data_IF_541535408616
#
_entry.id   IF_541535408616
#
_cell.length_a   1.000
_cell.length_b   1.000
_cell.length_c   1.000
_cell.angle_alpha   90.00
_cell.angle_beta   90.00
_cell.angle_gamma   90.00
#
_symmetry.space_group_name_H-M   'P 1'
#
loop_
_entity.id
_entity.type
_entity.pdbx_description
1 polymer ?
#
# COMPACT_ATOMS: atom_id res chain seq x y z
N UNK A 1 11.02 -21.68 -11.54
CA UNK A 1 11.74 -22.42 -10.18
C UNK A 1 10.46 -22.86 -9.37
N UNK A 2 11.41 -24.01 -8.75
CA UNK A 2 9.92 -25.29 -7.87
C UNK A 2 9.81 -24.15 -6.11
N UNK A 3 8.57 -24.48 -5.69
CA UNK A 3 8.35 -23.63 -4.18
C UNK A 3 9.64 -23.92 -3.36
N UNK A 4 9.77 -23.27 -2.33
CA UNK A 4 10.76 -23.43 -2.09
C UNK A 4 10.48 -23.67 -0.05
N UNK A 5 9.35 -23.20 0.18
CA UNK A 5 8.85 -23.02 1.26
C UNK A 5 7.28 -23.35 1.85
N UNK A 6 7.45 -23.96 2.59
CA UNK A 6 5.68 -23.74 3.22
C UNK A 6 5.10 -22.85 4.15
N UNK A 7 3.90 -21.77 3.95
CA UNK A 7 3.65 -20.73 4.34
C UNK A 7 2.81 -21.49 5.24
N UNK A 8 2.52 -21.46 6.60
CA UNK A 8 1.71 -21.41 7.92
C UNK A 8 0.75 -20.15 8.46
N UNK A 9 -0.41 -20.44 8.56
CA UNK A 9 -1.04 -19.22 9.17
C UNK A 9 -1.79 -20.06 10.40
N UNK A 10 -1.21 -19.67 11.66
CA UNK A 10 -1.44 -19.95 12.99
C UNK A 10 -1.04 -21.39 12.67
N UNK A 11 -0.05 -21.95 12.66
CA UNK A 11 0.02 -23.46 12.47
C UNK A 11 -0.25 -24.49 11.48
N UNK A 12 -1.83 -23.53 10.56
CA UNK A 12 -2.37 -24.63 9.54
C UNK A 12 -1.43 -23.98 8.08
N UNK A 13 -1.02 -25.15 7.42
CA UNK A 13 -0.31 -25.09 6.15
C UNK A 13 -1.29 -24.43 4.97
N UNK A 14 -1.34 -23.44 4.95
CA UNK A 14 -1.20 -23.03 3.35
C UNK A 14 -1.25 -23.25 1.88
N UNK A 15 0.22 -23.36 2.09
CA UNK A 15 0.48 -23.91 0.49
C UNK A 15 2.47 -23.90 0.64
N UNK A 16 2.90 -24.16 -0.50
CA UNK A 16 4.13 -23.94 -1.33
C UNK A 16 4.15 -22.86 -1.60
N UNK A 17 5.11 -22.23 -1.30
CA UNK A 17 5.38 -20.44 -2.18
C UNK A 17 7.05 -20.61 -2.85
N UNK A 18 7.12 -20.02 -3.60
CA UNK A 18 8.08 -19.18 -4.37
C UNK A 18 8.41 -17.64 -3.19
N UNK A 19 7.57 -17.07 -3.46
CA UNK A 19 7.57 -15.66 -3.17
C UNK A 19 6.27 -15.23 -2.27
N UNK A 20 6.89 -13.82 -1.84
CA UNK A 20 5.54 -13.03 -0.53
C UNK A 20 5.40 -11.82 -1.28
N UNK A 21 4.22 -11.22 -1.97
CA UNK A 21 4.39 -9.64 -2.35
C UNK A 21 3.31 -8.77 -0.99
N UNK A 22 3.81 -8.01 -0.71
CA UNK A 22 3.32 -7.13 0.23
C UNK A 22 3.45 -5.45 -0.06
N UNK A 23 2.19 -5.65 0.32
CA UNK A 23 1.82 -3.70 0.15
C UNK A 23 2.22 -3.47 1.24
N UNK A 24 2.90 -1.62 0.86
CA UNK A 24 2.86 -1.08 1.63
C UNK A 24 2.61 -0.30 3.04
N UNK A 25 1.71 0.94 2.36
CA UNK A 25 0.35 1.46 3.64
C UNK A 25 -0.54 0.93 4.20
N UNK A 26 -0.40 0.76 5.47
CA UNK A 26 -1.65 0.01 6.67
C UNK A 26 -0.78 -1.43 6.60
N UNK A 27 0.05 -1.68 5.63
CA UNK A 27 0.57 -3.45 5.24
C UNK A 27 1.92 -3.61 6.55
N UNK A 28 3.16 -3.18 5.74
CA UNK A 28 4.18 -3.26 6.21
C UNK A 28 4.66 -1.75 7.20
N UNK A 29 3.85 -0.78 6.86
CA UNK A 29 4.43 0.44 7.62
C UNK A 29 3.02 0.72 8.63
N UNK A 30 3.03 1.59 9.22
CA UNK A 30 1.69 2.28 10.16
C UNK A 30 1.70 4.07 9.30
N UNK A 31 1.21 3.53 8.24
CA UNK A 31 1.59 5.37 8.15
C UNK A 31 -0.01 5.88 7.96
N UNK A 32 -0.63 5.83 8.80
CA UNK A 32 -1.60 6.89 9.21
C UNK A 32 -1.46 8.40 9.20
N UNK A 33 -0.22 8.43 10.63
CA UNK A 33 -0.09 9.57 10.97
C UNK A 33 0.56 10.84 9.99
N UNK A 34 1.38 9.76 9.06
CA UNK A 34 1.82 10.84 7.71
C UNK A 34 1.28 10.94 6.81
N UNK A 35 0.20 10.01 6.43
CA UNK A 35 -0.52 10.18 5.78
C UNK A 35 -1.61 11.02 5.85
N UNK A 36 -2.24 11.54 7.38
CA UNK A 36 -3.68 12.14 7.59
C UNK A 36 -2.59 13.84 7.93
N UNK A 37 -1.25 13.92 8.20
CA UNK A 37 -0.72 14.62 8.24
C UNK A 37 -0.81 15.41 6.71
N UNK A 38 -0.23 14.48 5.56
CA UNK A 38 -0.09 14.92 4.13
C UNK A 38 -1.66 15.87 3.75
N UNK A 39 -2.58 14.71 3.86
CA UNK A 39 -4.30 15.10 3.32
C UNK A 39 -4.45 16.60 4.19
N UNK A 40 -4.09 16.60 5.71
CA UNK A 40 -4.45 18.14 6.06
C UNK A 40 -4.06 19.28 5.43
N UNK A 41 -2.76 18.89 5.24
CA UNK A 41 -1.57 20.21 4.51
C UNK A 41 -2.18 20.26 2.94
N UNK A 42 -2.45 19.50 2.37
CA UNK A 42 -3.79 19.61 1.28
C UNK A 42 -5.00 20.77 1.63
N UNK A 43 -5.46 19.82 2.36
CA UNK A 43 -7.07 20.46 2.09
C UNK A 43 -6.47 22.03 2.76
N UNK A 44 -5.53 22.50 3.98
CA UNK A 44 -5.31 23.64 4.00
C UNK A 44 -4.68 24.81 2.89
N UNK A 45 -3.51 24.00 1.92
CA UNK A 45 -3.32 24.57 1.06
C UNK A 45 -4.82 24.80 -0.09
N UNK A 46 -5.36 23.73 -0.36
CA UNK A 46 -6.50 24.10 -0.87
C UNK A 46 -7.56 25.23 -0.69
N UNK A 47 -7.75 25.46 0.98
CA UNK A 47 -8.79 26.70 1.46
C UNK A 47 -8.12 27.71 1.00
N UNK A 48 -6.90 27.91 0.54
CA UNK A 48 -6.25 29.09 0.40
C UNK A 48 -6.27 29.66 -0.82
N UNK A 49 -6.78 28.95 -1.36
CA UNK A 49 -6.95 29.13 -3.17
C UNK A 49 -8.16 29.72 -3.08
N UNK A 50 -9.33 29.75 -2.39
CA UNK A 50 -10.58 30.02 -2.42
C UNK A 50 -11.00 31.03 -1.62
N UNK A 51 -12.38 31.66 -2.38
CA UNK A 51 -12.60 32.84 -1.22
C UNK A 51 -13.36 32.04 0.20
N UNK A 52 -13.70 32.89 1.12
CA UNK A 52 -14.09 32.87 2.11
C UNK A 52 -15.09 32.00 2.21
N UNK A 53 -16.14 32.44 1.41
CA UNK A 53 -17.69 31.61 0.93
C UNK A 53 -17.96 30.38 1.16
N UNK A 54 -16.43 29.89 -0.02
CA UNK A 54 -16.51 28.19 -0.71
C UNK A 54 -15.87 27.37 0.73
N UNK A 55 -14.82 27.78 1.84
CA UNK A 55 -14.05 27.01 2.25
C UNK A 55 -14.84 26.34 2.81
N UNK A 56 -15.71 26.21 3.62
CA UNK A 56 -16.59 25.37 4.51
C UNK A 56 -17.15 23.91 3.41
N UNK A 57 -17.65 24.25 2.35
CA UNK A 57 -18.23 23.66 1.38
C UNK A 57 -17.02 23.11 1.00
N UNK A 58 -15.32 23.26 0.50
CA UNK A 58 -14.82 22.80 -0.19
C UNK A 58 -14.15 21.73 0.79
N UNK A 59 -13.45 21.70 2.15
CA UNK A 59 -13.56 21.38 3.36
C UNK A 59 -13.98 20.12 3.40
N UNK A 60 -15.24 20.15 3.36
CA UNK A 60 -16.32 18.85 3.55
C UNK A 60 -16.00 17.99 2.60
N UNK A 61 -16.36 18.63 1.35
CA UNK A 61 -15.96 17.96 0.03
C UNK A 61 -14.49 17.38 0.43
N UNK A 62 -13.57 18.16 0.24
CA UNK A 62 -11.82 17.10 0.60
C UNK A 62 -11.78 16.24 1.30
N UNK A 63 -12.09 16.79 2.88
CA UNK A 63 -12.48 15.58 3.61
C UNK A 63 -12.97 14.37 3.22
N UNK A 64 -14.05 14.45 3.04
CA UNK A 64 -15.27 13.02 2.38
C UNK A 64 -14.54 12.48 1.41
N UNK A 65 -14.02 12.98 0.37
CA UNK A 65 -13.09 12.80 -0.71
C UNK A 65 -11.79 11.55 -0.21
N UNK A 66 -10.52 12.27 0.93
CA UNK A 66 -9.45 11.46 1.24
C UNK A 66 -10.19 10.77 2.05
N UNK A 67 -11.46 10.57 2.47
CA UNK A 67 -11.47 9.52 3.85
C UNK A 67 -11.10 9.80 5.05
N UNK A 68 -10.52 11.11 5.28
CA UNK A 68 -10.71 12.09 6.59
C UNK A 68 -11.71 12.11 7.38
N UNK A 69 -11.55 11.36 8.82
CA UNK A 69 -12.84 11.57 9.68
C UNK A 69 -12.76 11.84 11.38
N UNK A 70 -12.55 12.87 11.51
CA UNK A 70 -12.52 12.68 13.21
C UNK A 70 -11.25 12.75 13.30
N UNK A 71 -9.74 13.31 12.38
CA UNK A 71 -8.74 13.10 12.49
C UNK A 71 -8.13 12.07 12.51
N UNK A 72 -8.47 11.10 11.63
CA UNK A 72 -8.35 9.81 11.03
C UNK A 72 -8.37 9.47 9.93
N UNK A 73 -7.90 8.88 9.35
CA UNK A 73 -7.65 7.98 7.95
C UNK A 73 -8.74 7.07 7.95
N UNK A 74 -9.64 7.09 6.72
CA UNK A 74 -10.52 5.99 6.84
C UNK A 74 -9.52 4.86 5.70
N UNK A 75 -9.18 3.60 6.37
CA UNK A 75 -8.38 2.55 5.62
C UNK A 75 -9.16 2.01 4.02
N UNK A 76 -10.08 2.44 3.84
CA UNK A 76 -10.91 2.02 2.35
C UNK A 76 -11.01 3.73 1.57
N UNK A 77 -10.52 4.85 2.31
CA UNK A 77 -10.73 6.07 2.09
C UNK A 77 -9.27 6.28 0.68
N UNK A 78 -9.71 6.81 -0.07
CA UNK A 78 -8.61 7.73 -1.42
C UNK A 78 -6.88 7.47 -0.78
N UNK A 79 -7.05 8.16 0.02
CA UNK A 79 -5.81 8.60 0.80
C UNK A 79 -5.13 7.09 0.52
N UNK A 80 -5.62 6.45 1.75
CA UNK A 80 -5.09 5.25 2.37
C UNK A 80 -4.90 4.26 0.79
N UNK A 81 -5.64 4.37 -0.35
CA UNK A 81 -5.88 3.30 -1.01
C UNK A 81 -5.18 3.38 -2.55
N UNK A 82 -5.67 4.83 -2.74
CA UNK A 82 -5.28 5.32 -3.79
C UNK A 82 -3.54 5.83 -4.13
N UNK A 83 -3.13 5.70 -5.70
CA UNK A 83 -1.89 6.65 -5.80
C UNK A 83 -2.16 8.27 -5.78
N UNK A 84 -0.98 8.87 -5.76
CA UNK A 84 -1.15 10.79 -5.98
C UNK A 84 -1.87 11.06 -7.20
N UNK A 85 -1.88 10.52 -7.56
CA UNK A 85 -2.84 10.72 -9.34
C UNK A 85 -4.41 10.83 -8.82
N UNK A 86 -4.77 9.59 -8.50
CA UNK A 86 -6.40 9.37 -7.85
C UNK A 86 -6.78 10.53 -7.20
N UNK A 87 -5.88 10.80 -6.08
CA UNK A 87 -5.80 12.08 -4.89
C UNK A 87 -6.00 13.63 -5.80
N UNK A 88 -4.69 13.64 -6.66
CA UNK A 88 -4.86 15.01 -7.52
C UNK A 88 -6.72 15.30 -7.91
N UNK A 89 -6.99 14.28 -8.85
CA UNK A 89 -8.25 14.18 -9.74
C UNK A 89 -9.45 14.66 -8.12
N UNK A 90 -9.30 14.17 -7.24
CA UNK A 90 -10.26 14.12 -6.90
C UNK A 90 -10.26 15.55 -5.76
N UNK A 91 -9.10 15.84 -5.75
CA UNK A 91 -9.26 17.27 -5.53
C UNK A 91 -9.67 18.23 -6.58
N UNK A 92 -9.25 17.91 -7.79
CA UNK A 92 -9.03 19.09 -8.84
C UNK A 92 -11.26 18.77 -8.93
N UNK A 93 -11.58 17.50 -8.72
CA UNK A 93 -13.40 17.60 -8.97
C UNK A 93 -14.13 18.07 -7.48
N UNK A 94 -13.12 18.23 -6.38
CA UNK A 94 -13.82 19.33 -5.32
C UNK A 94 -14.01 20.54 -5.37
N UNK A 95 -12.65 21.18 -5.94
CA UNK A 95 -12.44 22.48 -6.38
C UNK A 95 -13.49 22.41 -7.58
N UNK A 96 -13.65 21.80 -8.78
CA UNK A 96 -15.07 21.92 -9.88
C UNK A 96 -16.16 21.92 -9.08
N UNK A 97 -16.43 21.74 -8.03
CA UNK A 97 -17.64 21.55 -7.50
C UNK A 97 -17.87 22.98 -6.68
N UNK A 98 -17.29 23.84 -6.53
CA UNK A 98 -17.23 25.18 -5.78
C UNK A 98 -17.02 25.61 -6.70
N UNK A 99 -17.16 25.66 -8.03
CA UNK A 99 -17.11 26.37 -9.25
C UNK A 99 -15.83 26.94 -9.83
N UNK A 100 -14.62 26.53 -9.64
CA UNK A 100 -13.77 26.12 -10.49
C UNK A 100 -13.90 25.73 -12.20
N UNK A 101 -13.73 26.36 -13.08
CA UNK A 101 -13.57 25.70 -14.28
C UNK A 101 -12.60 24.39 -14.20
N UNK A 102 -12.89 22.93 -14.66
CA UNK A 102 -12.11 21.79 -14.66
C UNK A 102 -10.61 22.07 -15.32
N UNK A 103 -10.33 22.70 -16.32
CA UNK A 103 -8.65 23.07 -16.68
C UNK A 103 -8.27 24.03 -15.18
N UNK A 104 -8.55 24.82 -14.76
CA UNK A 104 -7.93 25.67 -13.53
C UNK A 104 -8.15 24.69 -12.54
N UNK A 105 -9.31 24.27 -11.99
CA UNK A 105 -9.19 23.26 -10.94
C UNK A 105 -7.70 21.96 -11.69
N UNK A 106 -8.09 21.46 -12.23
CA UNK A 106 -6.52 20.69 -12.47
C UNK A 106 -5.60 20.99 -12.61
N UNK A 107 -5.18 22.41 -12.88
CA UNK A 107 -3.93 23.15 -12.47
C UNK A 107 -3.47 23.42 -11.63
N UNK A 108 -4.43 23.87 -10.50
CA UNK A 108 -4.13 24.23 -9.68
C UNK A 108 -4.01 23.18 -8.35
N UNK A 109 -4.85 22.03 -8.97
CA UNK A 109 -4.57 20.92 -7.84
C UNK A 109 -3.17 20.15 -8.01
N UNK A 110 -2.28 20.48 -9.88
CA UNK A 110 -1.19 20.18 -10.23
C UNK A 110 0.06 20.84 -8.92
N UNK A 111 -0.32 21.98 -9.14
CA UNK A 111 0.89 23.25 -8.81
C UNK A 111 1.22 23.01 -7.13
N UNK A 112 -0.38 22.89 -6.31
CA UNK A 112 -0.33 22.48 -5.06
C UNK A 112 0.13 21.42 -4.51
N UNK A 113 0.16 19.81 -5.22
CA UNK A 113 0.87 18.77 -4.81
C UNK A 113 1.76 18.70 -5.29
N UNK A 114 2.77 19.46 -6.31
CA UNK A 114 4.00 19.71 -6.00
C UNK A 114 4.42 20.05 -5.55
N UNK A 115 3.88 21.36 -5.09
CA UNK A 115 4.85 22.19 -3.82
C UNK A 115 4.48 21.90 -2.67
N UNK A 116 3.72 21.09 -2.06
CA UNK A 116 3.36 20.18 -1.08
C UNK A 116 4.67 18.90 -0.82
N UNK A 117 4.97 18.32 -2.34
CA UNK A 117 5.61 17.25 -2.50
C UNK A 117 6.89 17.50 -2.19
N UNK A 118 7.61 18.86 -2.93
CA UNK A 118 8.75 19.79 -2.94
C UNK A 118 9.18 20.39 -1.37
N UNK A 119 8.12 20.25 -0.71
CA UNK A 119 8.46 20.94 0.82
C UNK A 119 8.66 20.01 1.60
N UNK A 120 7.68 18.44 1.66
CA UNK A 120 8.16 17.27 2.31
C UNK A 120 9.70 16.70 1.90
N UNK A 121 10.26 17.03 0.78
CA UNK A 121 11.58 16.74 0.72
C UNK A 121 12.49 17.20 1.17
N UNK A 122 12.65 17.43 2.56
CA UNK A 122 13.65 17.23 3.47
C UNK A 122 13.12 16.35 4.57
N UNK A 123 12.98 15.15 4.22
CA UNK A 123 12.64 14.12 4.58
C UNK A 123 11.95 13.64 6.25
N UNK A 124 10.61 14.20 6.18
CA UNK A 124 9.94 13.79 7.50
C UNK A 124 10.48 12.21 7.90
N UNK A 125 10.53 11.52 9.25
CA UNK A 125 10.84 10.93 9.38
C UNK A 125 9.69 9.26 8.93
N UNK A 126 10.71 8.42 8.52
CA UNK A 126 10.02 7.40 7.85
C UNK A 126 8.93 7.08 8.67
N UNK A 127 7.44 6.55 8.23
CA UNK A 127 6.38 5.57 8.89
C UNK A 127 7.05 4.20 9.83
N UNK A 128 6.93 4.27 11.10
CA UNK A 128 7.66 3.01 11.49
C UNK A 128 7.04 1.42 10.69
N UNK A 129 7.69 0.57 11.10
CA UNK A 129 6.68 -0.59 10.56
C UNK A 129 5.77 -1.45 11.65
N UNK A 130 5.17 -2.16 11.22
CA UNK A 130 4.01 -3.13 11.91
C UNK A 130 4.82 -3.63 12.58
N UNK A 131 4.42 -3.90 13.41
CA UNK A 131 4.69 -4.83 14.79
C UNK A 131 5.07 -6.46 14.46
N UNK A 132 6.13 -6.49 14.51
CA UNK A 132 6.86 -8.17 14.04
C UNK A 132 7.11 -8.66 12.96
N UNK A 133 7.04 -7.01 12.01
CA UNK A 133 7.20 -7.32 10.24
C UNK A 133 8.57 -8.06 10.12
N UNK A 134 9.34 -7.24 11.00
CA UNK A 134 11.40 -7.58 10.55
C UNK A 134 11.78 -8.63 10.76
N UNK A 135 11.18 -9.63 12.01
CA UNK A 135 11.27 -10.83 11.97
C UNK A 135 11.15 -11.82 11.07
N UNK A 136 9.25 -11.48 10.72
CA UNK A 136 8.82 -12.16 9.66
C UNK A 136 9.81 -11.87 7.97
N UNK A 137 9.73 -11.26 7.91
CA UNK A 137 10.87 -10.70 6.42
C UNK A 137 12.38 -11.36 6.59
N UNK A 138 12.97 -11.64 7.65
CA UNK A 138 14.30 -12.34 8.07
C UNK A 138 13.83 -13.98 8.02
N UNK A 139 12.93 -14.43 8.51
CA UNK A 139 12.61 -15.92 8.52
C UNK A 139 11.97 -16.35 7.19
N UNK A 140 11.26 -15.55 6.35
CA UNK A 140 10.75 -15.86 4.89
C UNK A 140 12.24 -15.63 3.94
N UNK A 141 13.03 -14.98 4.03
CA UNK A 141 14.28 -14.72 3.28
C UNK A 141 15.37 -16.01 3.65
N UNK A 142 15.66 -16.24 4.84
CA UNK A 142 16.32 -17.02 5.23
C UNK A 142 15.82 -18.70 4.75
N UNK A 143 13.85 -18.81 4.34
CA UNK A 143 13.80 -19.75 3.87
C UNK A 143 13.98 -19.97 2.41
N UNK A 144 14.33 -18.81 2.03
CA UNK A 144 14.78 -18.94 0.47
C UNK A 144 13.55 -18.38 -0.47
N UNK A 145 12.46 -17.48 0.10
CA UNK A 145 11.30 -17.19 -0.31
C UNK A 145 11.54 -15.48 -0.99
N UNK A 146 11.71 -15.75 -2.13
CA UNK A 146 11.44 -14.10 -2.77
C UNK A 146 10.46 -13.38 -2.09
N UNK A 147 10.92 -11.72 -1.86
CA UNK A 147 10.08 -10.85 -1.13
C UNK A 147 10.36 -9.40 -2.22
N UNK A 148 8.91 -9.37 -2.19
CA UNK A 148 8.10 -8.30 -2.92
C UNK A 148 7.45 -7.14 -2.27
N UNK A 149 8.01 -5.74 -2.74
CA UNK A 149 6.68 -4.73 -2.83
C UNK A 149 5.66 -4.26 -3.75
N UNK A 150 4.60 -3.96 -3.49
CA UNK A 150 4.08 -4.05 -4.54
C UNK A 150 3.02 -2.98 -3.81
N UNK A 151 2.96 -1.70 -4.44
CA UNK A 151 2.32 -0.60 -4.09
C UNK A 151 1.72 0.44 -4.92
N UNK A 152 0.98 1.15 -4.41
CA UNK A 152 0.46 2.72 -4.75
C UNK A 152 1.32 3.67 -4.64
N UNK A 153 1.99 3.81 -3.61
CA UNK A 153 3.24 4.80 -3.66
C UNK A 153 4.41 4.84 -4.69
N UNK A 154 4.69 5.75 -4.90
CA UNK A 154 5.80 5.68 -5.78
C UNK A 154 7.24 5.42 -5.34
N UNK A 155 8.33 5.18 -6.15
CA UNK A 155 9.10 4.20 -5.69
C UNK A 155 10.36 4.75 -5.00
N UNK A 156 10.09 5.85 -5.12
CA UNK A 156 11.47 6.52 -4.05
C UNK A 156 10.67 6.69 -2.47
N UNK A 157 9.45 6.54 -2.16
CA UNK A 157 8.79 6.60 -1.33
C UNK A 157 9.01 4.95 -0.12
N UNK A 158 8.79 3.82 -1.20
CA UNK A 158 9.21 2.55 -0.92
C UNK A 158 10.48 2.67 -0.75
N UNK A 159 11.44 2.74 -1.52
CA UNK A 159 12.83 2.98 -1.13
C UNK A 159 13.43 3.49 0.08
N UNK A 160 13.21 4.60 0.23
CA UNK A 160 13.23 5.48 1.56
C UNK A 160 12.59 4.92 2.96
N UNK A 161 11.78 3.88 2.69
CA UNK A 161 10.65 3.59 3.93
C UNK A 161 11.81 2.28 4.38
N UNK A 162 12.13 0.95 3.21
CA UNK A 162 12.77 0.03 3.21
C UNK A 162 13.77 0.56 3.88
N UNK A 163 14.77 1.34 3.04
CA UNK A 163 16.07 2.26 3.62
C UNK A 163 15.89 2.04 5.47
N UNK A 164 15.21 3.01 5.65
CA UNK A 164 15.32 3.67 7.31
C UNK A 164 15.05 2.66 7.99
N UNK A 165 14.45 1.28 7.57
CA UNK A 165 14.20 0.12 8.26
C UNK A 165 15.08 -0.98 8.38
N UNK A 166 16.38 -0.55 7.30
CA UNK A 166 17.00 -2.03 6.92
C UNK A 166 16.47 -2.98 6.46
N UNK A 167 15.38 -2.91 5.85
CA UNK A 167 14.62 -4.10 5.20
C UNK A 167 15.11 -4.09 3.70
N UNK A 168 15.70 -3.15 3.03
CA UNK A 168 16.12 -3.03 1.82
C UNK A 168 16.59 -4.73 0.97
N UNK A 169 17.59 -5.41 1.95
CA UNK A 169 18.57 -6.27 1.64
C UNK A 169 17.43 -7.54 2.01
N UNK A 170 16.51 -7.50 2.48
CA UNK A 170 15.25 -8.86 2.11
C UNK A 170 14.11 -8.68 0.92
N UNK A 171 14.09 -7.80 0.31
CA UNK A 171 13.41 -7.20 -0.48
C UNK A 171 14.47 -7.38 -2.45
N UNK A 172 13.65 -8.19 -2.94
CA UNK A 172 14.14 -8.81 -4.23
C UNK A 172 13.16 -7.51 -5.66
N UNK A 173 12.45 -7.19 -5.28
CA UNK A 173 11.83 -6.16 -6.36
C UNK A 173 10.44 -5.42 -5.85
N UNK A 174 10.46 -4.15 -6.66
CA UNK A 174 9.47 -3.75 -6.27
C UNK A 174 8.43 -2.68 -7.35
N UNK A 175 7.59 -3.09 -7.17
CA UNK A 175 6.43 -2.42 -8.43
C UNK A 175 5.24 -1.39 -7.84
N UNK A 176 5.93 -0.11 -8.17
CA UNK A 176 5.25 1.12 -7.55
C UNK A 176 4.16 2.00 -8.58
N UNK A 177 4.06 2.71 -7.72
CA UNK A 177 2.80 3.92 -9.17
C UNK A 177 3.56 4.06 -10.30
N UNK A 178 4.82 4.34 -10.00
CA UNK A 178 5.65 4.28 -11.73
C UNK A 178 5.57 3.28 -12.15
N UNK A 179 4.96 2.10 -12.14
CA UNK A 179 5.24 1.19 -12.93
C UNK A 179 3.48 0.78 -13.62
N UNK A 180 3.45 1.19 -14.99
CA UNK A 180 2.20 0.74 -15.59
C UNK A 180 2.66 -1.29 -16.07
N UNK A 181 0.93 -2.02 -15.54
CA UNK A 181 -0.31 -1.10 -15.50
C UNK A 181 0.02 -0.88 -13.74
N UNK A 182 -0.55 -0.02 -12.95
CA UNK A 182 -0.39 -0.11 -11.77
C UNK A 182 -1.45 -0.65 -10.68
N UNK A 183 -1.49 -0.74 -9.28
CA UNK A 183 -2.84 -1.35 -8.84
C UNK A 183 -3.91 -0.70 -8.98
N UNK A 184 -5.15 -1.10 -9.01
CA UNK A 184 -5.57 -2.83 -8.40
C UNK A 184 -5.45 -2.94 -9.99
N UNK A 185 -5.04 -3.13 -10.92
CA UNK A 185 -4.84 -3.70 -12.03
C UNK A 185 -3.84 -5.66 -11.86
N UNK A 186 -4.70 -6.51 -12.45
CA UNK A 186 -3.87 -8.09 -12.26
C UNK A 186 -2.66 -7.68 -12.53
N UNK A 187 -2.86 -7.26 -13.93
CA UNK A 187 -1.46 -6.98 -14.53
C UNK A 187 -0.30 -6.80 -13.77
N UNK A 188 -0.75 -5.73 -13.26
CA UNK A 188 0.61 -5.43 -12.13
C UNK A 188 1.22 -6.79 -11.59
N UNK A 189 0.19 -7.76 -11.27
CA UNK A 189 1.49 -8.74 -9.92
C UNK A 189 1.68 -9.82 -11.47
N UNK A 190 0.74 -9.62 -12.12
CA UNK A 190 1.39 -10.80 -13.46
C UNK A 190 3.14 -10.26 -14.11
N UNK A 191 3.43 -8.88 -14.31
CA UNK A 191 4.29 -8.30 -14.75
C UNK A 191 5.54 -8.35 -13.90
N UNK A 192 5.24 -8.23 -12.23
CA UNK A 192 5.97 -8.43 -11.58
C UNK A 192 6.29 -9.56 -10.97
N UNK A 193 5.62 -10.73 -10.58
CA UNK A 193 6.25 -11.81 -10.95
C UNK A 193 6.88 -12.28 -12.13
N UNK A 194 6.73 -11.72 -12.80
CA UNK A 194 7.71 -12.11 -14.21
C UNK A 194 8.52 -11.36 -13.94
N UNK A 195 9.30 -10.21 -13.93
CA UNK A 195 10.44 -9.50 -13.06
C UNK A 195 11.33 -10.64 -12.14
N UNK A 196 10.57 -11.20 -11.16
CA UNK A 196 10.90 -11.54 -10.14
C UNK A 196 11.39 -12.92 -10.47
N UNK A 197 11.07 -13.20 -11.50
CA UNK A 197 10.94 -14.79 -11.87
C UNK A 197 10.72 -15.81 -11.36
N UNK A 198 9.07 -15.59 -10.92
CA UNK A 198 7.71 -16.19 -9.91
C UNK A 198 7.00 -16.39 -10.49
N UNK A 199 6.20 -17.82 -10.18
CA UNK A 199 4.70 -17.51 -11.09
C UNK A 199 3.99 -17.42 -9.92
N UNK A 200 2.87 -16.46 -10.24
CA UNK A 200 1.86 -15.87 -9.57
C UNK A 200 0.96 -17.13 -8.52
N UNK A 201 0.82 -18.33 -8.89
CA UNK A 201 0.43 -19.24 -8.60
C UNK A 201 1.07 -20.32 -7.42
N UNK A 202 2.54 -19.71 -7.22
CA UNK A 202 3.22 -20.20 -6.29
C UNK A 202 3.46 -18.87 -5.18
N UNK A 203 2.45 -17.94 -5.55
CA UNK A 203 2.70 -16.74 -4.63
C UNK A 203 1.94 -16.72 -3.49
N UNK A 204 2.29 -15.71 -2.55
CA UNK A 204 1.16 -15.14 -1.50
C UNK A 204 1.44 -13.64 -1.60
N UNK A 205 0.21 -13.22 -1.85
CA UNK A 205 -0.15 -11.36 -1.77
C UNK A 205 -0.93 -11.27 -0.27
N UNK A 206 -0.33 -9.97 0.46
CA UNK A 206 -0.95 -9.54 1.39
C UNK A 206 -1.16 -7.95 1.59
N UNK A 207 -2.03 -7.34 1.43
CA UNK A 207 -2.46 -6.21 1.66
C UNK A 207 -3.92 -5.63 3.02
N UNK A 208 -3.79 -4.54 3.22
CA UNK A 208 -4.68 -4.20 4.08
C UNK A 208 -6.31 -3.70 3.47
N UNK A 209 -6.34 -3.76 1.77
CA UNK A 209 -7.49 -3.26 1.17
C UNK A 209 -8.09 -4.20 0.25
N UNK A 210 -9.38 -4.07 0.10
CA UNK A 210 -9.85 -4.89 -0.83
C UNK A 210 -9.65 -4.97 -2.19
N UNK A 211 -9.19 -4.08 -2.88
CA UNK A 211 -8.19 -4.01 -3.55
C UNK A 211 -7.13 -5.12 -4.25
N UNK A 212 -6.62 -4.97 -3.31
CA UNK A 212 -5.26 -5.98 -3.00
C UNK A 212 -5.58 -7.77 -2.85
N UNK A 213 -6.70 -7.67 -2.62
CA UNK A 213 -7.09 -9.12 -2.29
C UNK A 213 -7.74 -8.98 -3.47
N UNK A 214 -8.88 -8.76 -4.39
CA UNK A 214 -9.39 -8.89 -5.32
C UNK A 214 -8.32 -8.83 -6.45
N UNK A 215 -7.40 -7.98 -6.58
CA UNK A 215 -6.20 -7.79 -7.10
C UNK A 215 -5.61 -9.53 -7.47
N UNK A 216 -4.87 -9.75 -6.60
CA UNK A 216 -5.03 -11.17 -5.77
C UNK A 216 -5.47 -12.26 -6.35
N UNK A 217 -6.26 -12.29 -6.17
CA UNK A 217 -7.57 -13.51 -6.71
C UNK A 217 -7.53 -13.09 -8.20
N UNK A 218 -7.68 -12.17 -8.62
CA UNK A 218 -7.77 -11.72 -10.39
C UNK A 218 -6.86 -12.38 -11.17
N UNK A 219 -5.38 -12.02 -10.52
CA UNK A 219 -3.97 -12.43 -10.98
C UNK A 219 -3.52 -14.00 -10.48
N UNK A 220 -4.39 -14.49 -10.51
CA UNK A 220 -4.38 -15.89 -9.50
C UNK A 220 -3.57 -16.27 -8.84
N UNK A 221 -3.27 -15.61 -7.74
CA UNK A 221 -2.39 -15.90 -6.25
C UNK A 221 -3.02 -17.14 -5.47
N UNK A 222 -2.84 -17.56 -5.02
CA UNK A 222 -3.67 -18.62 -4.16
C UNK A 222 -3.69 -18.46 -2.89
N UNK A 223 -3.03 -17.64 -2.09
CA UNK A 223 -2.72 -16.93 -0.74
C UNK A 223 -2.75 -15.42 -0.56
N UNK A 224 -4.32 -14.83 -0.95
CA UNK A 224 -4.42 -13.26 -0.89
C UNK A 224 -4.92 -13.29 0.70
N UNK A 225 -4.01 -12.35 1.70
CA UNK A 225 -4.29 -12.62 2.96
C UNK A 225 -4.43 -11.05 3.42
N UNK A 226 -5.42 -10.77 4.30
CA UNK A 226 -6.16 -8.93 4.87
C UNK A 226 -5.32 -9.14 6.17
N UNK A 227 -4.13 -8.35 5.96
CA UNK A 227 -3.79 -7.45 7.15
C UNK A 227 -4.46 -6.61 8.11
N UNK A 228 -4.71 -6.29 8.70
CA UNK A 228 -5.72 -5.72 9.73
C UNK A 228 -5.33 -5.08 10.67
N UNK A 229 -4.08 -4.46 11.37
CA UNK A 229 -3.48 -3.89 12.39
C UNK A 229 -2.47 -2.44 11.96
N UNK A 230 -2.52 -2.27 10.73
CA UNK A 230 -1.49 -1.71 10.18
C UNK A 230 -2.08 0.18 10.44
N UNK A 231 -3.18 0.03 10.73
CA UNK A 231 -4.44 1.38 11.04
C UNK A 231 -4.93 1.77 12.29
N UNK A 232 -5.18 2.64 12.41
CA UNK A 232 -5.87 2.74 13.68
C UNK A 232 -6.94 2.39 14.16
N UNK A 233 -8.14 2.37 12.71
CA UNK A 233 -8.98 1.79 12.87
C UNK A 233 -9.36 0.84 12.01
N UNK A 234 -9.27 -0.79 12.36
CA UNK A 234 -9.51 -1.53 11.64
C UNK A 234 -10.03 -1.67 9.97
N UNK A 235 -9.11 -2.09 9.47
CA UNK A 235 -10.10 -2.29 7.69
C UNK A 235 -11.18 -3.11 7.97
N UNK A 236 -12.60 -3.05 7.20
CA UNK A 236 -13.59 -3.88 6.95
C UNK A 236 -13.21 -4.59 5.49
N UNK A 237 -12.57 -5.70 5.58
CA UNK A 237 -12.11 -6.74 4.55
C UNK A 237 -13.59 -7.24 4.30
N UNK A 238 -13.47 -7.55 2.77
CA UNK A 238 -15.04 -8.42 2.39
C UNK A 238 -14.71 -9.99 2.48
N UNK A 239 -15.90 -10.50 3.24
CA UNK A 239 -15.42 -11.73 3.27
C UNK A 239 -15.12 -12.79 2.60
N UNK A 240 -14.57 -14.07 3.19
CA UNK A 240 -13.79 -15.04 2.89
C UNK A 240 -12.41 -14.85 2.36
N UNK A 241 -11.79 -13.68 2.85
CA UNK A 241 -10.33 -13.98 3.04
C UNK A 241 -9.62 -14.70 4.24
N UNK A 242 -8.63 -15.04 4.29
CA UNK A 242 -7.75 -15.06 5.05
C UNK A 242 -7.29 -13.76 5.99
N UNK A 243 -7.15 -13.97 7.17
CA UNK A 243 -7.07 -12.14 7.74
C UNK A 243 -5.98 -12.55 8.96
N UNK A 244 -5.26 -11.49 9.24
CA UNK A 244 -3.98 -11.67 9.92
C UNK A 244 -3.72 -10.49 10.59
N UNK A 245 -3.68 -10.38 11.93
CA UNK A 245 -3.49 -9.08 13.00
C UNK A 245 -2.37 -8.77 13.42
N UNK A 246 -1.37 -9.94 13.53
CA UNK A 246 -0.19 -9.73 13.30
C UNK A 246 0.78 -11.16 12.93
N UNK A 247 1.47 -10.09 12.43
CA UNK A 247 3.50 -11.19 11.77
C UNK A 247 3.44 -12.13 12.07
N UNK A 248 3.31 -12.94 13.59
CA UNK A 248 3.55 -13.88 14.09
C UNK A 248 2.69 -14.57 14.08
N UNK A 249 1.41 -15.14 13.49
CA UNK A 249 0.49 -15.70 13.09
C UNK A 249 1.07 -16.43 11.87
N UNK A 250 1.90 -15.64 11.30
CA UNK A 250 2.76 -16.44 9.56
C UNK A 250 3.62 -17.15 10.30
N UNK A 251 4.14 -18.37 9.94
CA UNK A 251 5.18 -18.97 9.98
C UNK A 251 5.50 -19.31 8.75
N UNK A 252 6.57 -19.85 8.36
CA UNK A 252 7.18 -20.67 7.51
C UNK A 252 8.27 -21.48 7.61
N UNK A 253 8.44 -22.61 6.81
CA UNK A 253 9.00 -24.21 7.11
C UNK A 253 9.93 -24.00 5.65
N UNK A 254 11.04 -24.24 5.60
CA UNK A 254 11.82 -24.52 4.24
C UNK A 254 11.66 -26.16 4.03
N UNK A 255 11.47 -26.27 2.67
CA UNK A 255 11.76 -27.39 2.16
C UNK A 255 13.25 -27.99 2.61
N UNK A 256 13.10 -29.43 3.28
CA UNK A 256 14.29 -30.46 3.76
C UNK A 256 14.93 -30.71 2.48
N UNK A 257 16.24 -30.23 2.06
CA UNK A 257 17.09 -30.64 1.39
C UNK A 257 17.41 -31.82 1.01
N UNK A 258 16.44 -32.77 1.85
CA UNK A 258 16.82 -34.58 1.77
C UNK A 258 15.66 -34.95 1.22
N UNK A 259 14.48 -34.23 0.82
CA UNK A 259 13.27 -34.82 0.54
C UNK A 259 13.32 -34.58 -1.38
N UNK A 260 14.05 -34.08 -1.76
CA UNK A 260 14.04 -34.22 -3.63
C UNK A 260 15.46 -34.68 -4.23
N UNK A 261 16.02 -35.88 -3.46
CA UNK A 261 16.99 -36.73 -4.12
C UNK A 261 16.59 -37.90 -4.60
#
# INVERSE_FOLDING_TARGET
VAPVAQLRLKGVPLGWLQAVLFDKDGTMSRSEPKLLALAEARILACLSQVGSGHRARLRDLLESAYGVRAGRIDPAGITAVASRMHNLIATATAFAQVGLGWPEALNRSEILFDSIDAAAGSEPASAPTTKGLAPLLLALDRAGVVLGVISNDQTHGIKHFLAAHGLEKHIRGIWSADHLPAKPNPLAVHHFCAQLGVDPGACALIGDADSDLAMAVAAGIPHALGYTAGWATKPKLAGGHLLIDHWSELTVQATDPANHA
#
